data_IF_527541223142
#
_entry.id   IF_527541223142
#
_cell.length_a   1.000
_cell.length_b   1.000
_cell.length_c   1.000
_cell.angle_alpha   90.00
_cell.angle_beta   90.00
_cell.angle_gamma   90.00
#
_symmetry.space_group_name_H-M   'P 1'
#
loop_
_entity.id
_entity.type
_entity.pdbx_description
1 polymer ?
#
# COMPACT_ATOMS: atom_id res chain seq x y z
N UNK A 1 10.91 -1.97 -27.19
CA UNK A 1 9.84 -2.17 -27.17
C UNK A 1 9.38 -1.26 -26.23
N UNK A 2 10.42 -0.74 -24.98
CA UNK A 2 10.20 0.14 -23.71
C UNK A 2 10.11 1.85 -24.70
N UNK A 3 10.97 1.83 -25.61
CA UNK A 3 11.67 3.13 -26.17
C UNK A 3 10.33 3.44 -27.26
N UNK A 4 9.87 2.66 -27.81
CA UNK A 4 8.92 2.84 -28.87
C UNK A 4 7.51 3.23 -27.99
N UNK A 5 6.99 2.73 -27.25
CA UNK A 5 6.20 3.42 -25.99
C UNK A 5 6.34 5.16 -25.65
N UNK A 6 7.50 4.81 -25.35
CA UNK A 6 7.89 6.30 -24.22
C UNK A 6 8.02 7.18 -25.56
N UNK A 7 8.08 7.02 -27.00
CA UNK A 7 8.13 8.00 -27.78
C UNK A 7 6.63 7.88 -28.57
N UNK A 8 5.26 7.51 -28.11
CA UNK A 8 4.27 7.72 -28.47
C UNK A 8 3.52 8.67 -27.34
N UNK A 9 4.20 8.68 -25.73
CA UNK A 9 3.99 9.37 -25.35
C UNK A 9 4.10 11.20 -24.95
N UNK A 10 3.71 12.56 -24.83
CA UNK A 10 3.73 13.27 -24.70
C UNK A 10 3.93 13.26 -22.96
N UNK A 11 5.46 14.23 -22.62
CA UNK A 11 5.53 14.47 -21.14
C UNK A 11 4.00 15.26 -20.18
N UNK A 12 3.88 14.48 -18.95
CA UNK A 12 2.74 15.04 -18.35
C UNK A 12 1.28 13.87 -18.52
N UNK A 13 1.22 12.95 -19.71
CA UNK A 13 0.43 12.20 -19.81
C UNK A 13 0.58 11.31 -18.26
N UNK A 14 -0.78 11.05 -17.95
CA UNK A 14 -1.30 9.85 -17.26
C UNK A 14 -1.02 8.87 -17.86
N UNK A 15 -0.23 7.78 -17.75
CA UNK A 15 -0.14 6.13 -18.30
C UNK A 15 -0.84 5.33 -17.73
N UNK A 16 -2.24 5.64 -17.42
CA UNK A 16 -3.12 4.54 -16.51
C UNK A 16 -3.89 4.25 -17.81
N UNK A 17 -4.02 4.63 -18.59
CA UNK A 17 -4.84 3.98 -19.91
C UNK A 17 -3.91 3.06 -20.73
N UNK A 18 -2.26 3.28 -20.36
CA UNK A 18 -1.57 2.74 -21.34
C UNK A 18 -1.11 1.43 -20.86
N UNK A 19 -1.17 0.37 -21.67
CA UNK A 19 -0.57 -1.08 -21.54
C UNK A 19 1.03 -0.87 -21.46
N UNK A 20 1.20 -1.76 -20.57
CA UNK A 20 2.45 -1.49 -19.96
C UNK A 20 2.80 -3.38 -20.27
N UNK A 21 4.42 -3.21 -20.66
CA UNK A 21 4.88 -4.63 -20.79
C UNK A 21 5.40 -5.25 -20.12
N UNK A 22 4.50 -6.85 -19.88
CA UNK A 22 4.53 -7.52 -18.70
C UNK A 22 5.70 -7.67 -17.62
N UNK A 23 7.10 -7.47 -18.72
CA UNK A 23 8.18 -7.87 -17.56
C UNK A 23 8.24 -6.57 -16.44
N UNK A 24 7.96 -5.49 -16.82
CA UNK A 24 8.11 -4.55 -15.98
C UNK A 24 7.01 -4.45 -15.01
N UNK A 25 6.31 -5.35 -15.06
CA UNK A 25 5.21 -5.83 -13.87
C UNK A 25 5.73 -7.08 -12.57
N UNK A 26 5.38 -6.97 -11.48
CA UNK A 26 5.68 -7.84 -10.40
C UNK A 26 4.40 -8.62 -10.06
N UNK A 27 4.19 -10.09 -10.09
CA UNK A 27 3.24 -10.72 -9.67
C UNK A 27 2.85 -10.96 -9.19
N UNK A 28 2.22 -9.85 -8.71
CA UNK A 28 1.03 -8.94 -7.37
C UNK A 28 -0.18 -8.42 -7.80
N UNK A 29 -1.12 -7.93 -7.71
CA UNK A 29 -2.03 -7.11 -7.45
C UNK A 29 -1.85 -5.93 -6.64
N UNK A 30 -2.08 -4.74 -7.02
CA UNK A 30 -1.54 -3.13 -5.96
C UNK A 30 -2.41 -3.98 -4.66
N UNK A 31 -3.63 -4.55 -4.41
CA UNK A 31 -4.49 -5.26 -3.32
C UNK A 31 -3.78 -5.39 -2.58
N UNK A 32 -2.52 -6.34 -3.01
CA UNK A 32 -1.88 -7.78 -2.01
C UNK A 32 -0.54 -6.37 -1.72
N UNK A 33 -0.02 -6.04 -2.85
CA UNK A 33 0.72 -4.71 -2.81
C UNK A 33 0.70 -4.60 -1.72
N UNK A 34 -0.10 -3.59 -1.33
CA UNK A 34 -0.43 -2.92 -0.52
C UNK A 34 -0.45 -3.58 1.27
N UNK A 35 -0.87 -4.70 1.32
CA UNK A 35 -0.54 -6.00 2.59
C UNK A 35 1.11 -5.88 2.82
N UNK A 36 2.13 -5.47 1.62
CA UNK A 36 3.47 -5.42 2.48
C UNK A 36 3.40 -4.57 3.23
N UNK A 37 2.75 -3.46 4.17
CA UNK A 37 2.32 -2.41 5.00
C UNK A 37 2.56 -3.51 6.77
N UNK A 38 2.36 -4.21 6.75
CA UNK A 38 2.38 -5.70 7.88
C UNK A 38 3.67 -6.57 7.48
N UNK A 39 4.66 -5.99 6.61
CA UNK A 39 6.18 -6.90 7.05
C UNK A 39 6.82 -6.48 8.37
N UNK A 40 6.69 -5.64 9.01
CA UNK A 40 7.23 -5.32 10.24
C UNK A 40 6.08 -5.32 11.89
N UNK A 41 5.13 -6.05 11.78
CA UNK A 41 3.98 -5.90 12.38
C UNK A 41 4.37 -5.69 13.97
N UNK A 42 5.62 -6.02 14.72
CA UNK A 42 5.90 -5.81 16.04
C UNK A 42 6.21 -4.46 16.50
N UNK A 43 6.19 -3.58 15.14
CA UNK A 43 6.42 -2.04 15.17
C UNK A 43 5.31 -1.48 15.89
N UNK A 44 3.57 -1.74 15.23
CA UNK A 44 2.45 -1.25 15.72
C UNK A 44 1.91 -2.28 16.91
N UNK A 45 1.86 -3.70 17.14
CA UNK A 45 1.14 -4.59 17.72
C UNK A 45 1.53 -3.57 19.55
N UNK A 46 2.66 -3.55 19.94
CA UNK A 46 3.16 -2.64 21.14
C UNK A 46 2.68 -1.29 21.55
N UNK A 47 2.09 -0.74 20.52
CA UNK A 47 1.82 0.80 20.59
C UNK A 47 0.98 1.40 21.49
N UNK A 48 -0.34 0.32 21.12
CA UNK A 48 -1.08 0.73 21.80
C UNK A 48 -1.26 0.54 23.60
N UNK A 49 -0.43 -0.45 23.87
CA UNK A 49 0.20 -0.10 25.33
C UNK A 49 0.96 0.74 25.97
N UNK A 50 1.67 1.65 25.17
CA UNK A 50 2.38 2.97 25.40
C UNK A 50 1.85 3.54 25.98
N UNK A 51 2.12 4.23 27.52
CA UNK A 51 1.01 4.95 28.44
C UNK A 51 1.74 6.59 27.72
N UNK A 52 2.61 6.77 27.22
CA UNK A 52 3.23 8.13 27.18
C UNK A 52 3.10 8.20 25.77
N UNK A 53 1.98 9.53 25.46
CA UNK A 53 2.02 9.87 23.87
C UNK A 53 2.64 10.36 22.47
N UNK A 54 3.62 10.93 23.53
CA UNK A 54 4.94 10.79 22.80
C UNK A 54 5.22 9.80 22.03
N UNK A 55 5.57 8.98 22.76
CA UNK A 55 6.42 7.34 22.56
C UNK A 55 5.43 6.75 21.82
N UNK A 56 4.21 6.38 21.90
CA UNK A 56 3.05 6.75 20.77
C UNK A 56 3.19 6.86 19.57
N UNK A 57 3.29 8.13 19.28
CA UNK A 57 3.38 8.86 18.27
C UNK A 57 5.17 8.45 17.41
N UNK A 58 6.18 8.26 18.35
CA UNK A 58 7.28 7.65 17.82
C UNK A 58 7.38 6.13 17.28
N UNK A 59 6.59 5.48 18.05
CA UNK A 59 5.98 4.06 17.54
C UNK A 59 5.10 4.02 16.19
N UNK A 60 4.01 4.79 15.94
CA UNK A 60 3.48 4.99 14.64
C UNK A 60 4.71 5.71 13.66
N UNK A 61 5.34 6.57 13.95
CA UNK A 61 6.21 7.17 12.93
C UNK A 61 7.19 5.75 12.76
N UNK A 62 7.84 5.05 13.50
CA UNK A 62 8.55 4.12 13.22
C UNK A 62 8.02 2.82 12.27
N UNK A 63 7.18 2.50 12.78
CA UNK A 63 5.40 1.62 11.79
C UNK A 63 5.87 2.30 10.21
N UNK A 64 5.61 3.29 10.01
CA UNK A 64 5.29 3.99 8.86
C UNK A 64 6.54 4.00 8.39
N UNK A 65 7.52 4.50 8.87
CA UNK A 65 8.99 4.16 7.69
C UNK A 65 9.60 3.16 7.36
N UNK A 66 9.11 1.53 8.94
CA UNK A 66 8.87 0.48 8.08
C UNK A 66 8.84 0.03 7.12
N UNK A 67 7.26 0.46 6.31
CA UNK A 67 6.61 0.11 5.26
C UNK A 67 7.76 0.33 4.06
N UNK A 68 8.46 1.34 4.05
CA UNK A 68 9.55 1.52 2.90
C UNK A 68 10.89 0.91 2.91
N UNK A 69 10.74 0.44 3.98
CA UNK A 69 12.29 -0.06 4.21
C UNK A 69 12.05 -1.87 3.05
N UNK A 70 11.19 -2.07 2.73
CA UNK A 70 11.22 -2.88 1.53
C UNK A 70 11.62 -2.92 0.24
N UNK A 71 13.10 -3.02 0.34
CA UNK A 71 13.44 -2.55 -1.07
C UNK A 71 14.15 -3.65 -2.15
N UNK A 72 13.11 -4.00 -2.82
CA UNK A 72 13.12 -4.97 -4.27
C UNK A 72 14.71 -4.46 -4.65
N UNK A 73 15.54 -5.37 -5.18
CA UNK A 73 16.86 -5.41 -5.92
C UNK A 73 15.95 -4.64 -7.45
N UNK A 74 14.89 -5.15 -7.94
CA UNK A 74 14.35 -4.28 -9.09
C UNK A 74 13.29 -3.66 -8.76
N UNK A 75 12.80 -2.56 -9.16
CA UNK A 75 11.34 -1.81 -9.11
C UNK A 75 10.57 -1.96 -9.86
N UNK A 76 9.48 -2.90 -9.52
CA UNK A 76 8.16 -3.76 -10.26
C UNK A 76 6.80 -3.27 -9.96
N UNK A 77 6.05 -2.65 -11.28
CA UNK A 77 4.65 -2.12 -11.05
C UNK A 77 4.00 -3.45 -10.66
N UNK A 78 3.16 -3.13 -9.77
CA UNK A 78 2.00 -4.22 -9.60
C UNK A 78 1.19 -4.39 -10.44
N UNK A 79 0.26 -4.93 -10.60
CA UNK A 79 -0.94 -5.23 -11.37
C UNK A 79 -1.82 -3.89 -11.31
N UNK A 80 -2.65 -3.75 -11.70
CA UNK A 80 -3.60 -2.31 -11.94
C UNK A 80 -4.92 -3.37 -11.30
N UNK A 81 -5.54 -3.55 -10.10
CA UNK A 81 -6.63 -4.09 -10.17
C UNK A 81 -7.88 -3.87 -10.88
N UNK A 82 -8.74 -4.91 -11.10
CA UNK A 82 -9.78 -4.22 -11.84
C UNK A 82 -11.22 -3.75 -9.87
N UNK A 83 -12.11 -3.12 -11.03
CA UNK A 83 -13.43 -2.91 -10.42
C UNK A 83 -13.87 -4.21 -9.96
N UNK A 84 -13.89 -3.98 -8.08
CA UNK A 84 -14.87 -5.20 -7.46
C UNK A 84 -13.57 -5.83 -7.47
N UNK A 85 -12.31 -6.43 -7.92
CA UNK A 85 -11.33 -7.16 -6.95
C UNK A 85 -11.37 -7.10 -5.44
N UNK A 86 -10.99 -7.84 -4.81
CA UNK A 86 -10.75 -7.98 -3.45
C UNK A 86 -9.45 -8.78 -3.26
N UNK A 87 -8.94 -8.30 -2.23
CA UNK A 87 -7.56 -9.52 -1.39
C UNK A 87 -7.84 -9.19 -0.36
N UNK A 88 -7.49 -10.71 0.32
CA UNK A 88 -7.91 -11.27 1.89
C UNK A 88 -6.53 -11.79 2.98
N UNK A 89 -6.16 -10.84 3.42
CA UNK A 89 -4.81 -11.75 4.41
C UNK A 89 -5.36 -11.55 5.39
N UNK A 90 -4.56 -12.55 6.36
CA UNK A 90 -4.76 -12.91 7.90
C UNK A 90 -2.68 -12.80 8.29
N UNK A 91 -3.12 -12.61 9.61
CA UNK A 91 -0.68 -12.83 10.22
C UNK A 91 -1.82 -13.21 11.51
N UNK A 92 -0.72 -14.12 12.05
CA UNK A 92 -0.80 -14.90 13.44
C UNK A 92 0.61 -13.98 14.05
N UNK A 93 0.04 -12.98 14.93
CA UNK A 93 1.25 -12.61 15.84
C UNK A 93 2.17 -13.38 17.35
N UNK A 94 3.04 -13.22 17.31
CA UNK A 94 3.94 -13.72 18.77
C UNK A 94 3.25 -13.71 20.05
N UNK A 95 2.18 -12.68 20.24
CA UNK A 95 1.58 -12.70 21.42
C UNK A 95 0.08 -13.78 20.90
N UNK A 96 0.28 -14.41 20.07
CA UNK A 96 -1.21 -15.81 19.27
C UNK A 96 -2.63 -14.17 18.83
N UNK A 97 -2.42 -13.34 18.87
CA UNK A 97 -3.77 -11.95 18.33
C UNK A 97 -3.27 -12.59 16.82
N UNK A 98 -4.52 -12.27 16.10
CA UNK A 98 -4.33 -12.46 14.76
C UNK A 98 -4.97 -11.10 14.29
N UNK A 99 -4.33 -10.92 13.07
CA UNK A 99 -4.34 -9.52 12.31
C UNK A 99 -5.14 -10.16 10.82
N UNK A 100 -6.47 -9.18 10.60
CA UNK A 100 -6.68 -9.19 9.34
C UNK A 100 -7.29 -7.93 8.14
N UNK A 101 -6.60 -8.44 7.04
CA UNK A 101 -6.80 -7.76 5.93
C UNK A 101 -8.05 -8.27 4.76
N UNK A 102 -8.58 -6.63 4.64
CA UNK A 102 -9.38 -6.71 3.65
C UNK A 102 -9.05 -5.52 2.78
N UNK A 103 -8.59 -5.60 1.54
CA UNK A 103 -8.80 -4.80 0.21
C UNK A 103 -9.36 -4.64 -0.81
N UNK A 104 -10.18 -3.79 -1.41
CA UNK A 104 -10.94 -3.79 -3.02
C UNK A 104 -10.45 -2.60 -3.31
N UNK A 105 -10.57 -2.85 -4.62
CA UNK A 105 -10.66 -2.02 -5.54
C UNK A 105 -11.58 -0.98 -6.35
N UNK A 106 -12.01 0.09 -5.67
CA UNK A 106 -13.38 0.61 -5.03
C UNK A 106 -13.67 1.59 -6.24
N UNK A 107 -12.66 1.62 -6.95
CA UNK A 107 -12.55 2.78 -8.23
C UNK A 107 -11.97 2.42 -9.42
N UNK A 108 -12.13 2.46 -11.00
CA UNK A 108 -11.64 2.35 -11.90
C UNK A 108 -11.05 3.74 -12.61
N UNK A 109 -11.97 4.52 -12.98
CA UNK A 109 -11.27 5.78 -13.23
C UNK A 109 -12.19 7.13 -12.32
N UNK A 110 -11.37 7.65 -11.36
CA UNK A 110 -9.89 7.40 -10.89
C UNK A 110 -9.41 6.02 -10.45
N UNK A 111 -8.21 5.28 -10.02
CA UNK A 111 -8.10 4.12 -10.17
C UNK A 111 -8.28 4.39 -8.11
N UNK A 112 -8.87 3.67 -7.11
CA UNK A 112 -8.65 3.95 -5.66
C UNK A 112 -9.48 2.74 -5.45
N UNK A 113 -8.23 2.15 -4.61
CA UNK A 113 -7.92 1.09 -3.90
C UNK A 113 -8.42 1.29 -2.22
N UNK A 114 -8.94 0.77 -1.86
CA UNK A 114 -9.73 0.97 0.29
C UNK A 114 -9.13 0.03 0.41
N UNK A 115 -8.48 -0.37 1.33
CA UNK A 115 -8.31 -1.36 2.35
C UNK A 115 -8.89 -1.09 3.80
N UNK A 116 -8.86 -1.86 4.60
CA UNK A 116 -9.38 -2.17 5.71
C UNK A 116 -8.27 -3.43 6.61
N UNK A 117 -7.70 -2.97 7.56
CA UNK A 117 -6.91 -3.71 8.77
C UNK A 117 -7.34 -3.66 9.96
N UNK A 118 -7.66 -4.88 10.54
CA UNK A 118 -7.85 -5.15 12.03
C UNK A 118 -6.98 -5.95 12.98
N UNK A 119 -6.81 -5.80 14.12
CA UNK A 119 -6.43 -6.55 15.28
C UNK A 119 -7.15 -6.56 16.33
N UNK A 120 -8.36 -7.31 16.52
CA UNK A 120 -9.40 -7.26 17.51
C UNK A 120 -8.94 -6.85 19.04
N UNK A 121 -8.14 -8.27 19.11
CA UNK A 121 -6.86 -8.41 20.32
C UNK A 121 -5.70 -7.62 21.00
N UNK A 122 -5.35 -6.86 20.03
CA UNK A 122 -4.90 -5.54 20.51
C UNK A 122 -6.15 -4.22 20.54
N UNK A 123 -6.76 -4.05 19.51
CA UNK A 123 -7.52 -2.95 19.29
C UNK A 123 -7.12 -1.91 18.61
N UNK A 124 -6.55 -2.72 17.98
CA UNK A 124 -5.91 -1.92 16.36
C UNK A 124 -6.61 -2.17 15.09
N UNK A 125 -6.89 -0.69 14.85
CA UNK A 125 -7.74 -0.44 13.39
C UNK A 125 -7.09 0.22 12.19
N UNK A 126 -6.45 -0.05 11.00
CA UNK A 126 -6.20 0.87 10.12
C UNK A 126 -7.19 0.54 8.77
N UNK A 127 -7.43 1.49 8.35
CA UNK A 127 -8.52 2.01 7.19
C UNK A 127 -7.35 3.08 6.30
N UNK A 128 -7.13 3.32 4.85
CA UNK A 128 -6.52 3.94 3.99
C UNK A 128 -7.25 3.92 2.40
N UNK A 129 -6.79 4.56 1.93
CA UNK A 129 -7.19 4.25 0.50
C UNK A 129 -5.80 5.03 -0.73
N UNK A 130 -5.55 4.07 -1.60
CA UNK A 130 -4.29 4.33 -2.12
C UNK A 130 -4.95 4.82 -3.79
N UNK A 131 -4.41 5.99 -3.95
CA UNK A 131 -4.67 6.99 -5.49
C UNK A 131 -3.78 7.36 -6.22
N UNK A 132 -3.07 6.24 -6.85
CA UNK A 132 -1.88 6.43 -7.84
C UNK A 132 -2.22 6.88 -8.30
N UNK A 133 -1.49 7.93 -9.24
CA UNK A 133 -1.38 8.54 -10.29
C UNK A 133 0.19 8.76 -11.00
N UNK A 134 0.08 7.61 -11.89
CA UNK A 134 1.60 7.79 -13.10
C UNK A 134 1.52 8.36 -14.21
N UNK A 135 2.63 9.74 -14.10
CA UNK A 135 3.29 10.20 -15.25
C UNK A 135 3.96 10.29 -15.82
N UNK A 136 3.84 10.09 -16.85
CA UNK A 136 5.39 10.06 -18.19
C UNK A 136 6.16 11.79 -18.00
N UNK A 137 7.20 11.32 -17.99
CA UNK A 137 8.25 12.84 -17.78
C UNK A 137 9.42 12.64 -18.41
N UNK A 138 9.59 11.93 -20.02
CA UNK A 138 9.98 12.22 -20.80
C UNK A 138 10.93 10.56 -20.82
N UNK A 139 11.86 10.89 -19.69
CA UNK A 139 13.24 9.49 -19.65
C UNK A 139 12.58 9.02 -17.79
N UNK A 140 11.53 9.35 -17.54
CA UNK A 140 11.18 8.97 -16.21
C UNK A 140 9.71 9.21 -16.01
N UNK A 141 9.09 7.73 -15.13
CA UNK A 141 7.92 7.57 -14.48
C UNK A 141 7.67 8.49 -13.32
N UNK A 142 6.97 8.83 -13.12
CA UNK A 142 6.44 9.36 -11.36
C UNK A 142 5.27 8.94 -11.08
N UNK A 143 5.24 8.12 -10.34
CA UNK A 143 4.04 7.67 -9.79
C UNK A 143 3.68 8.40 -7.91
N UNK A 144 2.64 9.40 -8.23
CA UNK A 144 2.31 10.38 -7.10
C UNK A 144 1.16 9.17 -6.22
N UNK A 145 1.48 8.84 -5.23
CA UNK A 145 0.57 8.16 -4.36
C UNK A 145 0.19 9.32 -3.46
N UNK A 146 -1.20 9.66 -3.90
CA UNK A 146 -2.10 10.03 -2.87
C UNK A 146 -3.14 8.82 -2.24
N UNK A 147 -4.29 9.66 -1.85
CA UNK A 147 -4.54 9.06 -0.51
C UNK A 147 -4.03 9.59 0.99
N UNK A 148 -4.69 8.48 1.87
CA UNK A 148 -4.69 8.55 3.92
C UNK A 148 -4.48 7.38 3.97
N UNK A 149 -3.88 7.45 5.35
CA UNK A 149 -4.38 6.46 6.42
C UNK A 149 -4.83 6.66 7.52
N UNK A 150 -5.53 6.13 8.28
CA UNK A 150 -6.33 6.52 9.51
C UNK A 150 -5.96 5.27 10.47
N UNK A 151 -5.03 5.58 11.63
CA UNK A 151 -4.87 4.33 12.60
C UNK A 151 -5.68 5.01 13.76
N UNK A 152 -6.33 3.83 14.39
CA UNK A 152 -7.06 3.54 14.92
C UNK A 152 -6.48 2.46 16.44
N UNK A 153 -6.50 3.33 17.66
CA UNK A 153 -6.20 2.56 18.90
C UNK A 153 -7.27 2.43 19.81
N UNK A 154 -8.51 1.31 20.12
CA UNK A 154 -9.47 1.26 21.02
C UNK A 154 -9.12 0.97 22.31
N UNK A 155 -7.95 0.05 22.79
CA UNK A 155 -7.73 0.03 24.13
C UNK A 155 -7.02 0.81 24.74
N UNK A 156 -7.11 2.10 24.10
CA UNK A 156 -6.47 3.84 24.63
C UNK A 156 -7.43 4.37 25.68
#
# INVERSE_FOLDING_TARGET
>A
IIRNIYLQLNSGVSIHDVSLPIFICEPRSMLEKISDFMCYPQFIIRVPYLENSLQRFVGIVRFVLSCWSLNPHVVKKPFNPVLGEYFRARWKFSDNSYGYYVGEQTSFNPPISSYYFCNPENGIVIHGEVRPKTKFFGTNLKTFLNGGNKIIFHKH
#
